data_IF_055178937049
#
_entry.id   IF_055178937049
#
_cell.length_a   1.000
_cell.length_b   1.000
_cell.length_c   1.000
_cell.angle_alpha   90.00
_cell.angle_beta   90.00
_cell.angle_gamma   90.00
#
_symmetry.space_group_name_H-M   'P 1'
#
loop_
_entity.id
_entity.type
_entity.pdbx_description
1 polymer ?
#
# COMPACT_ATOMS: atom_id res chain seq x y z
N UNK A 1 -5.37 5.40 -3.76
CA UNK A 1 -4.84 6.52 -4.29
C UNK A 1 -4.86 6.64 -6.11
N UNK A 2 -4.42 5.68 -6.90
CA UNK A 2 -4.18 5.24 -7.94
C UNK A 2 -5.33 6.32 -8.82
N UNK A 3 -6.86 5.69 -8.52
CA UNK A 3 -7.78 5.85 -9.33
C UNK A 3 -8.20 7.48 -8.73
N UNK A 4 -7.79 7.90 -8.00
CA UNK A 4 -8.12 9.49 -7.08
C UNK A 4 -7.67 10.24 -8.17
N UNK A 5 -6.06 10.31 -8.21
CA UNK A 5 -5.13 10.95 -8.91
C UNK A 5 -5.33 10.94 -10.64
N UNK A 6 -6.07 9.74 -10.90
CA UNK A 6 -6.43 9.80 -12.21
C UNK A 6 -7.71 10.74 -12.68
N UNK A 7 -8.59 10.29 -11.53
CA UNK A 7 -10.05 11.08 -11.48
C UNK A 7 -9.70 13.07 -11.30
N UNK A 8 -9.26 13.11 -10.32
CA UNK A 8 -8.78 14.65 -10.32
C UNK A 8 -7.89 15.11 -11.40
N UNK A 9 -6.92 14.04 -12.08
CA UNK A 9 -6.66 14.49 -13.51
C UNK A 9 -7.66 14.68 -14.78
N UNK A 10 -8.63 14.09 -14.83
CA UNK A 10 -9.44 13.97 -15.47
C UNK A 10 -10.49 15.43 -15.27
N UNK A 11 -10.86 15.54 -14.06
CA UNK A 11 -11.72 16.54 -13.77
C UNK A 11 -11.30 17.74 -14.16
N UNK A 12 -9.84 18.32 -13.57
CA UNK A 12 -9.32 18.96 -14.19
C UNK A 12 -8.59 19.50 -14.93
N UNK A 13 -8.62 18.64 -15.76
CA UNK A 13 -7.24 18.86 -17.11
C UNK A 13 -5.91 18.41 -16.87
N UNK A 14 -5.32 17.89 -15.92
CA UNK A 14 -4.36 17.55 -16.07
C UNK A 14 -4.02 16.21 -16.36
N UNK A 15 -2.67 16.24 -16.91
CA UNK A 15 -2.09 15.28 -17.41
C UNK A 15 -1.84 13.75 -16.53
N UNK A 16 -2.24 12.92 -16.48
CA UNK A 16 -2.20 12.01 -15.68
C UNK A 16 -0.93 10.84 -16.53
N UNK A 17 0.24 10.68 -15.79
CA UNK A 17 1.59 10.06 -16.02
C UNK A 17 1.78 8.77 -15.48
N UNK A 18 1.80 7.76 -16.02
CA UNK A 18 2.18 6.74 -15.21
C UNK A 18 3.67 6.23 -15.59
N UNK A 19 4.62 6.20 -14.47
CA UNK A 19 6.06 6.06 -15.12
C UNK A 19 6.88 4.97 -14.35
N UNK A 20 6.11 3.57 -14.33
CA UNK A 20 6.48 2.56 -13.50
C UNK A 20 7.87 1.45 -13.50
N UNK A 21 8.54 2.43 -14.66
CA UNK A 21 10.11 2.02 -14.92
C UNK A 21 10.88 2.99 -16.02
N UNK A 22 11.89 3.24 -15.70
CA UNK A 22 12.72 4.12 -16.25
C UNK A 22 12.48 4.18 -18.03
N UNK A 23 11.74 3.51 -19.23
CA UNK A 23 11.71 4.01 -20.34
C UNK A 23 9.89 4.32 -20.26
N UNK A 24 9.42 4.63 -19.51
CA UNK A 24 8.35 5.29 -19.12
C UNK A 24 9.06 7.04 -18.85
N UNK A 25 9.91 7.48 -18.30
CA UNK A 25 9.99 8.73 -17.40
C UNK A 25 10.53 9.84 -18.75
N UNK A 26 10.50 9.24 -20.26
CA UNK A 26 10.36 10.50 -21.12
C UNK A 26 9.31 10.73 -21.60
N UNK A 27 8.04 10.23 -20.71
CA UNK A 27 6.81 10.16 -20.84
C UNK A 27 6.12 11.54 -20.42
N UNK A 28 7.23 12.11 -19.28
CA UNK A 28 7.05 13.62 -18.32
C UNK A 28 7.03 14.73 -19.35
N UNK A 29 5.74 15.29 -19.38
CA UNK A 29 5.64 16.72 -20.08
C UNK A 29 7.10 17.76 -19.21
N UNK A 30 8.05 17.78 -20.12
CA UNK A 30 8.64 19.22 -20.41
C UNK A 30 8.44 20.85 -19.37
N UNK A 31 6.43 20.70 -19.75
CA UNK A 31 6.36 22.20 -20.03
C UNK A 31 5.07 21.51 -19.23
N UNK A 32 4.03 22.19 -18.83
CA UNK A 32 3.03 22.39 -17.89
C UNK A 32 2.93 21.46 -16.73
N UNK A 33 1.41 21.73 -15.68
CA UNK A 33 1.46 20.77 -14.86
C UNK A 33 1.32 19.40 -15.35
N UNK A 34 1.55 18.39 -14.66
CA UNK A 34 1.06 17.20 -14.50
C UNK A 34 1.09 16.41 -13.01
N UNK A 35 0.25 15.18 -13.40
CA UNK A 35 0.07 14.32 -12.61
C UNK A 35 1.05 13.24 -12.78
N UNK A 36 2.26 13.07 -12.16
CA UNK A 36 3.51 11.88 -12.51
C UNK A 36 3.09 10.72 -11.40
N UNK A 37 2.76 9.76 -11.57
CA UNK A 37 2.81 8.36 -10.65
C UNK A 37 3.65 7.39 -10.83
N UNK A 38 4.22 6.84 -9.54
CA UNK A 38 4.82 5.96 -9.68
C UNK A 38 4.22 4.86 -8.25
N UNK A 39 4.25 3.74 -8.80
CA UNK A 39 3.18 2.84 -7.56
C UNK A 39 4.42 1.90 -7.37
N UNK A 40 5.68 1.98 -7.46
CA UNK A 40 6.88 1.29 -7.06
C UNK A 40 8.01 3.14 -6.08
N UNK A 41 8.83 2.68 -5.11
CA UNK A 41 9.07 3.56 -4.40
C UNK A 41 10.29 4.85 -5.36
N UNK A 42 10.39 5.13 -6.46
CA UNK A 42 11.44 5.47 -7.33
C UNK A 42 10.37 6.39 -8.29
N UNK A 43 11.29 7.57 -8.69
CA UNK A 43 11.05 8.38 -9.29
C UNK A 43 12.76 8.25 -10.29
N UNK A 44 12.19 9.56 -11.86
CA UNK A 44 13.82 9.51 -12.65
C UNK A 44 14.41 10.35 -11.92
N UNK A 45 15.56 10.18 -11.98
CA UNK A 45 16.65 11.25 -10.71
C UNK A 45 16.23 12.36 -10.97
N UNK A 46 16.40 12.93 -12.36
CA UNK A 46 16.43 14.58 -12.77
C UNK A 46 14.94 14.84 -12.55
N UNK A 47 13.95 14.13 -12.07
CA UNK A 47 12.63 14.58 -11.17
C UNK A 47 13.48 15.85 -10.26
N UNK A 48 14.19 14.87 -9.21
CA UNK A 48 14.50 15.62 -8.15
C UNK A 48 15.90 17.03 -8.45
N UNK A 49 16.15 16.62 -9.29
CA UNK A 49 16.94 18.23 -9.63
C UNK A 49 16.09 19.29 -10.48
N UNK A 50 14.78 18.87 -10.51
CA UNK A 50 13.56 20.00 -11.17
C UNK A 50 13.35 20.96 -10.03
N UNK A 51 13.25 22.16 -9.89
CA UNK A 51 12.93 22.96 -8.78
C UNK A 51 11.62 22.89 -8.37
N UNK A 52 10.82 22.93 -9.56
CA UNK A 52 9.42 22.77 -9.85
C UNK A 52 8.37 21.81 -9.48
N UNK A 53 9.45 20.69 -9.41
CA UNK A 53 8.52 19.06 -9.00
C UNK A 53 8.27 18.90 -7.31
N UNK A 54 7.06 18.37 -7.07
CA UNK A 54 6.61 18.21 -6.03
C UNK A 54 6.38 16.92 -5.44
N UNK A 55 6.92 16.25 -4.18
CA UNK A 55 6.89 14.88 -4.58
C UNK A 55 5.64 14.39 -3.06
N UNK A 56 4.78 13.31 -3.27
CA UNK A 56 3.97 12.88 -2.26
C UNK A 56 5.00 11.22 -2.24
N UNK A 57 5.40 10.62 -0.92
CA UNK A 57 5.92 9.38 -0.96
C UNK A 57 4.44 8.77 -0.11
N UNK A 58 4.05 7.73 -0.20
CA UNK A 58 3.36 6.87 1.34
C UNK A 58 3.71 5.78 1.40
N UNK A 59 4.14 5.63 2.55
CA UNK A 59 4.65 4.19 3.33
C UNK A 59 3.61 3.75 4.14
N UNK A 60 3.83 2.38 4.28
CA UNK A 60 2.91 1.65 5.37
C UNK A 60 3.80 0.68 5.97
N UNK A 61 3.01 0.38 7.44
CA UNK A 61 3.85 -0.23 8.17
C UNK A 61 4.13 -1.67 7.60
N UNK A 62 5.58 -1.91 7.66
CA UNK A 62 6.41 -2.98 6.89
C UNK A 62 6.07 -4.10 7.27
N UNK A 63 4.87 -4.66 8.35
CA UNK A 63 4.72 -5.78 9.16
C UNK A 63 3.35 -6.18 8.36
N UNK A 64 2.31 -5.03 8.42
CA UNK A 64 1.38 -5.09 7.57
C UNK A 64 1.32 -4.72 5.85
N UNK A 65 2.06 -4.66 5.41
CA UNK A 65 2.74 -4.86 3.90
C UNK A 65 2.74 -6.48 3.41
N UNK A 66 3.99 -7.17 4.49
CA UNK A 66 4.30 -8.00 4.46
C UNK A 66 3.12 -9.12 4.77
N UNK A 67 2.18 -9.15 5.77
CA UNK A 67 0.67 -9.71 5.82
C UNK A 67 -0.33 -9.15 4.18
N UNK A 68 -0.27 -8.27 4.15
CA UNK A 68 -1.43 -7.93 2.59
C UNK A 68 -0.36 -8.21 1.05
N UNK A 69 0.83 -8.62 1.55
CA UNK A 69 1.80 -8.86 0.24
C UNK A 69 1.43 -10.37 0.03
N UNK A 70 1.68 -10.96 1.24
CA UNK A 70 1.74 -13.11 1.18
C UNK A 70 0.23 -13.01 0.96
N UNK A 71 -1.04 -12.65 1.75
CA UNK A 71 -2.63 -12.87 1.46
C UNK A 71 -2.79 -12.44 -0.35
N UNK A 72 -2.17 -11.40 -1.01
CA UNK A 72 -2.63 -10.80 -1.83
C UNK A 72 -2.05 -11.97 -3.09
N UNK A 73 -0.75 -11.96 -3.05
CA UNK A 73 -0.04 -12.28 -4.11
C UNK A 73 -0.26 -14.35 -4.03
N UNK A 74 -0.97 -14.62 -2.93
CA UNK A 74 -1.73 -16.38 -3.21
C UNK A 74 -2.55 -16.35 -3.66
N UNK A 75 -3.37 -15.13 -4.00
CA UNK A 75 -5.05 -15.21 -4.43
C UNK A 75 -5.07 -14.37 -5.33
N UNK A 76 -4.47 -13.52 -6.21
CA UNK A 76 -4.15 -12.54 -7.00
C UNK A 76 -5.04 -13.05 -8.17
N UNK A 77 -5.55 -12.85 -9.31
CA UNK A 77 -6.62 -13.57 -10.33
C UNK A 77 -5.29 -12.83 -11.98
N UNK A 78 -4.42 -12.78 -11.58
CA UNK A 78 -3.47 -12.50 -12.96
C UNK A 78 -3.14 -11.44 -14.28
N UNK A 79 -4.51 -11.10 -14.35
CA UNK A 79 -4.76 -10.05 -15.17
C UNK A 79 -3.69 -9.23 -15.26
N UNK A 80 -3.69 -8.51 -13.89
CA UNK A 80 -2.67 -7.14 -13.60
C UNK A 80 -0.85 -7.12 -13.28
N UNK A 81 -0.93 -8.77 -12.84
CA UNK A 81 0.39 -8.74 -11.78
C UNK A 81 0.99 -10.54 -12.63
N UNK A 82 1.51 -10.26 -14.04
CA UNK A 82 2.29 -11.19 -14.81
C UNK A 82 3.48 -11.59 -14.26
N UNK A 83 3.93 -11.43 -13.49
CA UNK A 83 5.07 -11.81 -12.51
C UNK A 83 4.49 -12.76 -11.55
N UNK A 84 3.73 -12.91 -11.17
CA UNK A 84 3.00 -13.85 -10.07
C UNK A 84 2.47 -14.93 -11.22
N UNK A 85 2.67 -15.10 -12.21
CA UNK A 85 2.15 -16.45 -12.94
C UNK A 85 2.90 -16.85 -13.67
N UNK A 86 4.10 -16.34 -14.35
CA UNK A 86 5.22 -17.08 -15.01
C UNK A 86 6.10 -17.76 -14.11
N UNK A 87 6.57 -18.83 -14.96
CA UNK A 87 7.39 -19.76 -14.04
C UNK A 87 9.26 -19.34 -13.84
N UNK A 88 9.32 -19.87 -12.68
CA UNK A 88 10.88 -19.29 -11.84
C UNK A 88 11.46 -20.47 -11.55
N UNK A 89 12.41 -20.34 -12.24
CA UNK A 89 13.56 -21.25 -12.32
C UNK A 89 14.25 -21.71 -10.64
N UNK A 90 14.31 -20.15 -9.94
CA UNK A 90 14.71 -20.59 -8.66
C UNK A 90 13.67 -21.51 -7.64
N UNK A 91 12.19 -21.24 -8.45
CA UNK A 91 11.40 -21.53 -7.85
C UNK A 91 11.26 -23.54 -8.24
N UNK A 92 11.79 -23.79 -9.28
CA UNK A 92 12.06 -25.43 -9.60
C UNK A 92 10.58 -25.24 -10.60
N UNK A 93 10.40 -24.56 -11.49
CA UNK A 93 9.89 -24.37 -12.55
C UNK A 93 8.16 -23.80 -11.98
N UNK A 94 7.98 -23.69 -11.04
CA UNK A 94 6.75 -23.44 -10.49
C UNK A 94 6.40 -21.23 -10.60
N UNK A 95 5.93 -20.93 -10.69
CA UNK A 95 5.40 -19.38 -10.27
C UNK A 95 5.88 -18.73 -9.06
N UNK A 96 5.49 -18.37 -9.02
CA UNK A 96 5.57 -17.10 -7.34
C UNK A 96 3.96 -17.68 -6.18
N UNK A 97 3.41 -17.54 -7.26
CA UNK A 97 1.64 -17.76 -6.84
C UNK A 97 2.08 -19.36 -6.34
N UNK A 98 2.22 -20.10 -7.28
CA UNK A 98 1.89 -21.80 -7.25
C UNK A 98 2.55 -22.21 -6.21
N UNK A 99 4.05 -21.29 -5.93
CA UNK A 99 5.11 -22.10 -5.13
C UNK A 99 4.61 -21.44 -3.58
N UNK A 100 3.79 -20.27 -3.24
CA UNK A 100 3.34 -19.63 -2.49
C UNK A 100 2.05 -20.80 -1.91
N UNK A 101 1.30 -21.03 -2.44
CA UNK A 101 -0.39 -21.86 -2.32
C UNK A 101 0.61 -22.98 -2.13
N UNK A 102 1.64 -23.59 -2.30
CA UNK A 102 2.15 -24.79 -1.93
C UNK A 102 3.00 -24.94 -1.14
N UNK A 103 3.42 -24.00 0.21
CA UNK A 103 3.99 -23.82 1.07
C UNK A 103 2.73 -24.15 2.56
N UNK A 104 3.81 -24.88 2.99
CA UNK A 104 3.07 -26.28 4.48
C UNK A 104 1.77 -25.41 5.72
N UNK A 105 2.35 -24.10 5.75
CA UNK A 105 1.64 -23.35 6.97
C UNK A 105 1.80 -21.56 6.49
N UNK A 106 0.89 -20.78 7.83
CA UNK A 106 0.90 -19.46 6.99
C UNK A 106 2.63 -19.03 7.45
N UNK A 107 3.17 -19.43 8.39
CA UNK A 107 4.43 -18.73 8.47
C UNK A 107 5.18 -18.97 7.53
N UNK A 108 5.20 -20.18 6.86
CA UNK A 108 6.40 -20.70 5.58
C UNK A 108 6.01 -19.86 4.86
N UNK A 109 4.84 -19.62 4.23
CA UNK A 109 4.56 -18.67 3.69
C UNK A 109 4.75 -17.09 3.74
N UNK A 110 5.01 -16.22 4.82
CA UNK A 110 5.42 -15.54 5.05
C UNK A 110 6.92 -14.79 5.35
N UNK A 111 7.54 -16.53 5.68
CA UNK A 111 9.16 -16.45 5.45
C UNK A 111 9.62 -16.36 3.74
N UNK A 112 8.70 -16.63 3.01
CA UNK A 112 8.89 -16.85 1.24
C UNK A 112 8.45 -15.59 1.27
N UNK A 113 7.60 -14.75 1.43
CA UNK A 113 6.99 -13.29 0.72
C UNK A 113 7.78 -11.95 1.53
N UNK A 114 8.71 -12.36 2.68
CA UNK A 114 9.68 -11.88 3.78
C UNK A 114 10.76 -11.37 2.90
N UNK A 115 11.33 -12.17 2.54
CA UNK A 115 12.70 -12.85 1.63
C UNK A 115 12.43 -12.21 0.29
N UNK A 116 11.11 -12.33 -0.16
CA UNK A 116 10.88 -11.66 -1.82
C UNK A 116 9.83 -10.50 -1.79
N UNK A 117 8.80 -10.56 -2.23
CA UNK A 117 7.93 -8.99 -2.81
C UNK A 117 8.47 -7.94 -1.86
N UNK A 118 8.08 -8.47 -0.21
CA UNK A 118 8.35 -7.80 0.98
C UNK A 118 9.40 -6.92 0.98
N UNK A 119 10.97 -7.99 0.65
CA UNK A 119 11.81 -7.07 0.66
C UNK A 119 11.79 -6.22 -0.79
N UNK A 120 11.38 -6.56 -1.68
CA UNK A 120 11.58 -5.72 -2.64
C UNK A 120 10.80 -3.95 -2.16
N UNK A 121 9.96 -4.43 -1.54
CA UNK A 121 9.19 -2.67 -1.03
C UNK A 121 9.32 -2.23 -0.05
N UNK A 122 9.91 -3.37 0.74
CA UNK A 122 10.77 -2.49 2.10
C UNK A 122 12.20 -1.67 1.89
N UNK A 123 12.94 -2.63 0.71
CA UNK A 123 14.32 -1.71 0.02
C UNK A 123 13.97 -0.84 -0.41
N UNK A 124 12.83 -0.68 -1.13
CA UNK A 124 12.03 0.56 -1.96
C UNK A 124 11.93 1.92 -1.32
N UNK A 125 10.99 1.43 0.68
CA UNK A 125 10.95 2.43 1.35
C UNK A 125 12.03 2.86 1.75
N UNK A 126 13.30 2.21 2.35
CA UNK A 126 14.31 2.46 2.63
C UNK A 126 14.96 3.62 1.95
N UNK A 127 15.39 3.16 0.21
CA UNK A 127 15.91 3.85 -0.28
C UNK A 127 15.15 5.47 -1.00
N UNK A 128 13.82 5.55 -0.38
CA UNK A 128 13.33 6.81 -0.68
C UNK A 128 14.47 8.04 0.47
N UNK A 129 14.86 9.67 -0.57
CA UNK A 129 15.35 10.27 -0.18
C UNK A 129 14.91 11.01 1.10
N UNK A 130 14.11 10.72 2.23
CA UNK A 130 13.82 11.17 3.31
C UNK A 130 13.87 12.60 3.74
N UNK A 131 13.53 13.42 4.06
CA UNK A 131 13.76 15.09 4.20
C UNK A 131 13.72 15.91 3.07
N UNK A 132 13.69 15.12 1.80
CA UNK A 132 13.75 16.34 0.73
C UNK A 132 12.69 17.57 1.20
N UNK A 133 13.45 18.58 0.92
CA UNK A 133 12.36 19.86 1.12
C UNK A 133 11.22 19.87 0.31
N UNK A 134 11.45 19.41 -1.03
CA UNK A 134 10.12 18.97 -1.60
C UNK A 134 9.29 17.78 -2.07
N UNK A 135 9.46 17.00 -0.75
CA UNK A 135 8.71 15.58 -0.67
C UNK A 135 8.05 15.79 0.44
N UNK A 136 6.64 15.41 0.56
CA UNK A 136 6.13 15.30 1.83
C UNK A 136 5.91 13.57 2.15
N UNK A 137 6.43 12.95 3.12
CA UNK A 137 6.33 12.00 3.48
C UNK A 137 5.31 11.66 4.02
N UNK A 138 4.08 10.39 3.88
CA UNK A 138 3.33 10.11 4.86
C UNK A 138 2.93 9.17 4.89
N UNK A 139 2.36 8.40 5.65
CA UNK A 139 2.11 7.28 6.45
C UNK A 139 0.15 6.82 6.08
N UNK A 140 0.28 5.76 5.33
CA UNK A 140 -1.00 4.86 4.86
C UNK A 140 -2.00 5.12 5.80
N UNK A 141 -1.84 5.04 7.13
CA UNK A 141 -2.48 4.49 8.66
C UNK A 141 -2.89 6.15 8.72
N UNK A 142 -2.32 6.86 8.47
CA UNK A 142 -2.93 8.69 9.37
C UNK A 142 -3.67 8.60 8.04
N UNK A 143 -3.32 8.73 6.72
CA UNK A 143 -4.65 8.80 5.51
C UNK A 143 -5.49 8.34 5.68
N UNK A 144 -6.14 6.66 6.21
CA UNK A 144 -7.07 6.13 6.43
C UNK A 144 -7.96 6.54 7.38
N UNK A 145 -6.75 7.38 8.70
CA UNK A 145 -8.05 7.94 9.00
C UNK A 145 -8.46 9.39 9.31
N UNK A 146 -7.62 9.97 8.44
CA UNK A 146 -8.58 11.32 7.81
C UNK A 146 -9.47 11.30 7.23
N UNK A 147 -10.05 11.00 8.33
CA UNK A 147 -12.26 11.02 7.90
C UNK A 147 -12.31 12.53 7.49
N UNK A 148 -12.00 13.76 7.38
CA UNK A 148 -12.08 14.93 7.30
C UNK A 148 -11.06 15.32 6.14
N UNK A 149 -10.82 14.91 5.56
CA UNK A 149 -9.76 14.87 4.60
C UNK A 149 -8.74 15.99 4.53
N UNK A 150 -8.23 16.33 5.75
CA UNK A 150 -7.17 17.39 5.82
C UNK A 150 -5.69 17.27 5.55
N UNK A 151 -5.74 15.64 6.37
CA UNK A 151 -4.46 15.65 5.61
C UNK A 151 -4.01 15.72 4.14
N UNK A 152 -5.16 14.85 3.17
CA UNK A 152 -5.03 14.82 1.73
C UNK A 152 -5.28 16.61 1.22
N UNK A 153 -6.19 17.13 2.04
CA UNK A 153 -6.44 18.51 1.42
C UNK A 153 -4.74 19.64 1.52
N UNK A 154 -4.08 19.05 2.94
CA UNK A 154 -2.43 19.50 2.89
C UNK A 154 -1.68 19.03 1.48
N UNK A 155 -1.66 18.31 1.23
CA UNK A 155 -1.18 17.31 -0.06
C UNK A 155 -1.26 18.15 -0.91
N UNK A 156 -2.43 18.79 -1.71
CA UNK A 156 -3.25 19.70 -2.44
C UNK A 156 -2.44 21.11 -2.54
N UNK A 157 -2.50 21.38 -1.33
CA UNK A 157 -1.91 22.63 -1.35
C UNK A 157 -0.70 22.31 -1.32
N UNK A 158 0.50 21.79 -0.80
CA UNK A 158 1.19 21.31 -0.87
C UNK A 158 2.06 21.37 -2.22
N UNK A 159 1.20 20.71 -3.24
CA UNK A 159 1.40 20.25 -4.85
C UNK A 159 1.29 21.92 -5.74
N UNK A 160 0.62 22.90 -4.65
CA UNK A 160 -0.08 23.90 -5.82
C UNK A 160 -1.27 24.18 -5.68
N UNK A 161 -2.23 23.19 -5.63
CA UNK A 161 -3.86 23.00 -6.46
C UNK A 161 -4.50 24.83 -5.88
N UNK A 162 -4.97 24.94 -6.64
CA UNK A 162 -5.71 26.52 -6.00
C UNK A 162 -7.27 25.81 -5.13
N UNK A 163 -7.82 26.89 -4.75
CA UNK A 163 -8.60 26.10 -3.32
C UNK A 163 -10.19 25.66 -4.27
N UNK A 164 -10.36 26.44 -5.11
CA UNK A 164 -11.19 25.94 -6.28
C UNK A 164 -11.12 23.98 -7.05
N UNK A 165 -9.94 23.88 -6.60
CA UNK A 165 -9.39 22.59 -7.28
C UNK A 165 -9.42 21.99 -6.30
N UNK A 166 -9.37 22.23 -5.39
CA UNK A 166 -8.38 21.55 -3.70
C UNK A 166 -10.22 20.77 -3.67
N UNK A 167 -10.84 21.48 -3.59
CA UNK A 167 -12.42 21.33 -3.08
C UNK A 167 -13.14 20.36 -4.35
N UNK A 168 -12.44 20.38 -5.44
CA UNK A 168 -12.87 19.46 -6.53
C UNK A 168 -12.35 18.19 -6.08
N UNK A 169 -10.61 17.84 -6.03
CA UNK A 169 -10.08 16.69 -5.55
C UNK A 169 -10.19 16.30 -4.14
N UNK A 170 -10.72 17.09 -2.98
CA UNK A 170 -11.22 16.81 -1.89
C UNK A 170 -12.74 15.99 -1.78
N UNK A 171 -13.34 16.52 -2.68
CA UNK A 171 -14.50 15.34 -3.16
C UNK A 171 -14.49 14.14 -3.75
N UNK A 172 -13.42 14.26 -4.74
CA UNK A 172 -13.28 12.96 -5.50
C UNK A 172 -12.73 12.14 -4.53
N UNK A 173 -11.23 12.69 -3.50
CA UNK A 173 -10.86 11.51 -2.58
C UNK A 173 -11.94 11.25 -2.18
N UNK A 174 -12.96 11.98 -1.00
CA UNK A 174 -14.02 11.37 -0.03
C UNK A 174 -14.67 10.02 -0.81
N UNK A 175 -15.70 10.66 -1.66
CA UNK A 175 -15.95 9.77 -2.89
C UNK A 175 -15.53 8.61 -3.39
N UNK A 176 -14.33 8.57 -2.92
CA UNK A 176 -13.60 6.98 -3.23
C UNK A 176 -12.37 6.27 -2.01
N UNK A 177 -13.07 7.28 -1.02
CA UNK A 177 -12.49 6.58 0.46
C UNK A 177 -13.58 5.50 0.60
N UNK A 178 -12.96 4.59 1.90
CA UNK A 178 -13.34 3.62 2.63
C UNK A 178 -14.76 4.15 3.47
N UNK A 179 -14.38 5.55 4.24
CA UNK A 179 -14.96 5.83 5.49
C UNK A 179 -15.87 7.04 4.40
N UNK A 180 -15.94 6.94 3.37
CA UNK A 180 -16.87 8.20 2.60
C UNK A 180 -17.62 7.34 1.48
N UNK A 181 -17.76 8.09 -0.02
CA UNK A 181 -18.55 6.89 -1.07
C UNK A 181 -18.14 5.29 -1.46
N UNK A 182 -17.37 4.92 -0.75
CA UNK A 182 -17.23 3.40 -0.91
C UNK A 182 -17.73 2.64 0.53
N UNK A 183 -18.26 3.44 1.72
CA UNK A 183 -18.40 2.84 2.58
C UNK A 183 -19.75 2.09 2.34
N UNK A 184 -19.59 0.66 3.21
CA UNK A 184 -20.65 -0.58 2.82
C UNK A 184 -22.11 -0.04 2.97
N UNK A 185 -22.16 0.59 3.72
CA UNK A 185 -23.76 1.48 3.92
C UNK A 185 -24.06 2.48 2.50
N UNK A 186 -23.10 2.98 1.34
CA UNK A 186 -23.54 3.73 0.90
C UNK A 186 -24.15 3.13 -0.63
N UNK A 187 -24.38 1.95 -0.31
CA UNK A 187 -24.91 0.97 -1.53
C UNK A 187 -24.10 0.99 -2.66
N UNK A 188 -23.09 2.26 -3.40
CA UNK A 188 -22.41 2.06 -4.59
C UNK A 188 -21.06 1.89 -3.94
N UNK A 189 -20.91 0.47 -3.99
CA UNK A 189 -19.09 0.11 -3.92
C UNK A 189 -18.98 -1.18 -4.51
N UNK A 190 -18.02 -1.74 -5.39
CA UNK A 190 -17.54 -2.35 -6.31
C UNK A 190 -16.15 -2.46 -5.10
N UNK A 191 -15.99 -2.71 -3.66
CA UNK A 191 -15.39 -3.41 -2.38
C UNK A 191 -14.77 -4.58 -3.10
N UNK A 192 -14.79 -5.94 -3.47
CA UNK A 192 -14.85 -7.10 -3.23
C UNK A 192 -13.25 -7.26 -3.82
N UNK A 193 -12.47 -6.74 -4.41
CA UNK A 193 -11.17 -7.44 -5.47
C UNK A 193 -9.75 -6.82 -4.15
N UNK A 194 -9.59 -5.58 -4.04
CA UNK A 194 -8.26 -5.18 -3.59
C UNK A 194 -8.27 -4.83 -1.78
N UNK A 195 -9.39 -4.52 -1.11
CA UNK A 195 -9.17 -4.19 0.39
C UNK A 195 -10.54 -5.32 1.03
N UNK A 196 -9.61 -5.92 1.73
CA UNK A 196 -10.19 -7.14 2.58
C UNK A 196 -10.07 -6.75 3.89
N UNK A 197 -9.63 -5.26 4.67
CA UNK A 197 -9.89 -4.48 5.84
C UNK A 197 -9.16 -3.18 5.41
N UNK A 198 -9.99 -2.31 6.00
CA UNK A 198 -9.48 -0.89 5.91
C UNK A 198 -8.99 -0.49 7.66
N UNK A 199 -8.72 -1.60 8.31
CA UNK A 199 -7.95 -1.20 9.27
C UNK A 199 -6.74 -0.56 9.60
N UNK A 200 -6.04 0.36 10.23
CA UNK A 200 -4.69 0.59 10.46
C UNK A 200 -4.38 -0.29 11.46
N UNK A 201 -2.76 -1.01 11.18
CA UNK A 201 -2.28 -1.96 12.13
C UNK A 201 -2.58 -2.97 12.74
N UNK A 202 -2.40 -3.88 11.69
CA UNK A 202 -3.05 -5.33 11.94
C UNK A 202 -2.57 -6.32 12.49
N UNK A 203 -1.14 -6.08 12.42
CA UNK A 203 0.07 -7.11 12.92
C UNK A 203 -0.05 -7.41 13.62
N UNK A 204 -0.41 -6.68 15.06
CA UNK A 204 -0.67 -7.53 16.52
C UNK A 204 -1.25 -8.94 16.45
N UNK A 205 -2.42 -8.40 15.99
CA UNK A 205 -3.44 -9.43 16.23
C UNK A 205 -3.37 -10.50 15.05
N UNK A 206 -2.12 -10.23 14.11
CA UNK A 206 -2.42 -11.32 12.64
C UNK A 206 -1.01 -12.01 12.23
N UNK A 207 -0.09 -11.30 12.98
CA UNK A 207 1.60 -11.75 12.48
C UNK A 207 1.67 -12.86 13.22
N UNK A 208 1.80 -14.30 13.10
CA UNK A 208 2.17 -15.21 14.17
C UNK A 208 3.46 -14.83 14.97
N UNK A 209 3.66 -15.46 16.05
CA UNK A 209 4.89 -15.24 16.56
C UNK A 209 5.85 -15.81 16.11
N UNK A 210 6.21 -16.56 15.81
CA UNK A 210 7.38 -16.93 14.80
C UNK A 210 7.55 -16.20 13.84
N UNK A 211 6.86 -15.50 13.15
CA UNK A 211 7.03 -15.34 11.77
C UNK A 211 7.57 -13.63 12.31
N UNK A 212 6.83 -13.35 13.53
CA UNK A 212 7.41 -11.63 13.99
C UNK A 212 8.76 -11.87 14.37
N UNK A 213 8.95 -13.14 15.37
CA UNK A 213 10.50 -13.25 15.79
C UNK A 213 11.60 -13.54 14.47
N UNK A 214 11.24 -13.61 13.11
CA UNK A 214 12.00 -13.63 12.06
C UNK A 214 11.98 -12.17 11.27
N UNK A 215 10.96 -11.47 11.57
CA UNK A 215 10.68 -10.14 10.99
C UNK A 215 11.65 -8.94 11.89
N UNK A 216 11.89 -9.69 13.30
CA UNK A 216 12.67 -8.78 14.35
C UNK A 216 14.19 -8.92 13.93
N UNK A 217 14.17 -10.15 13.72
CA UNK A 217 15.83 -10.55 13.34
C UNK A 217 15.91 -9.77 11.99
N UNK A 218 15.27 -10.02 11.04
CA UNK A 218 15.94 -9.74 9.21
C UNK A 218 16.06 -8.05 9.74
N UNK A 219 14.43 -7.39 9.66
CA UNK A 219 14.16 -5.98 9.57
C UNK A 219 13.63 -5.27 10.56
N UNK A 220 14.45 -5.41 11.94
CA UNK A 220 14.09 -4.61 13.51
C UNK A 220 14.36 -3.16 13.35
N UNK A 221 15.99 -3.02 12.19
CA UNK A 221 16.57 -2.15 12.31
C UNK A 221 15.63 -1.04 11.06
N UNK A 222 15.13 -1.66 10.36
CA UNK A 222 14.44 -1.14 9.20
C UNK A 222 13.36 -0.37 9.69
N UNK A 223 12.55 -1.34 10.53
CA UNK A 223 11.13 -0.61 11.38
C UNK A 223 11.38 0.65 12.20
N UNK A 224 12.90 0.78 12.89
CA UNK A 224 13.57 1.85 13.67
C UNK A 224 14.05 2.91 12.48
N UNK A 225 14.32 2.83 11.35
CA UNK A 225 14.66 3.73 10.34
C UNK A 225 13.64 4.38 9.64
N UNK A 226 12.65 3.65 9.29
CA UNK A 226 11.45 3.87 8.61
C UNK A 226 10.45 4.68 9.95
N UNK A 227 10.80 5.05 10.94
CA UNK A 227 9.94 4.96 12.07
C UNK A 227 9.10 5.09 12.67
N UNK A 228 8.79 3.82 12.41
CA UNK A 228 7.82 2.65 12.79
C UNK A 228 7.80 2.37 14.63
N UNK A 229 9.31 2.23 14.68
CA UNK A 229 9.73 1.91 16.18
C UNK A 229 10.78 2.97 16.58
N UNK A 230 10.66 2.97 17.95
CA UNK A 230 12.05 3.58 18.88
C UNK A 230 13.12 2.28 19.37
N UNK A 231 12.74 0.72 18.88
CA UNK A 231 13.81 -0.01 19.31
C UNK A 231 13.04 -1.38 18.87
N UNK A 232 13.18 -2.79 19.55
CA UNK A 232 13.02 -3.60 19.14
C UNK A 232 11.90 -4.67 19.86
N UNK A 233 11.17 -3.45 21.13
CA UNK A 233 10.55 -4.13 22.14
C UNK A 233 8.70 -4.49 21.21
N UNK A 234 8.95 -4.34 20.03
CA UNK A 234 7.53 -4.40 19.47
C UNK A 234 7.13 -6.09 19.67
N UNK A 235 7.52 -6.73 20.13
CA UNK A 235 7.53 -8.24 20.20
C UNK A 235 6.29 -8.62 21.40
N UNK A 236 6.39 -7.78 22.33
CA UNK A 236 5.44 -7.59 23.23
C UNK A 236 3.89 -7.00 23.12
N UNK A 237 3.44 -6.18 22.12
CA UNK A 237 2.27 -6.07 21.29
C UNK A 237 1.42 -7.19 20.44
N UNK A 238 1.97 -8.46 20.28
CA UNK A 238 0.93 -9.50 19.76
C UNK A 238 0.16 -9.50 20.48
N UNK A 239 -0.51 -9.79 19.91
CA UNK A 239 -1.71 -10.66 20.59
C UNK A 239 -1.91 -12.02 21.25
N UNK A 240 -2.21 -12.11 22.33
CA UNK A 240 -2.00 -13.95 22.03
C UNK A 240 -2.59 -14.29 21.27
N UNK A 241 -2.65 -15.73 20.84
CA UNK A 241 -3.82 -16.43 19.79
C UNK A 241 -5.39 -16.70 20.24
N UNK A 242 -5.40 -16.71 21.64
CA UNK A 242 -6.69 -16.32 22.51
C UNK A 242 -7.04 -15.26 22.51
N UNK A 243 -6.45 -13.92 22.31
CA UNK A 243 -7.69 -12.61 21.99
C UNK A 243 -7.68 -11.98 20.73
N UNK A 244 -7.16 -13.23 19.62
CA UNK A 244 -7.10 -12.69 18.16
C UNK A 244 -8.49 -13.46 17.68
N UNK A 245 -8.55 -14.76 18.52
CA UNK A 245 -10.16 -15.24 18.32
C UNK A 245 -11.37 -14.10 18.76
N UNK A 246 -10.94 -14.20 19.97
CA UNK A 246 -12.29 -13.51 20.22
C UNK A 246 -12.37 -12.05 19.91
N UNK A 247 -11.97 -11.50 19.25
CA UNK A 247 -12.07 -10.28 18.43
C UNK A 247 -12.32 -10.57 16.95
N UNK A 248 -12.72 -11.79 16.30
CA UNK A 248 -13.11 -11.66 15.28
C UNK A 248 -14.45 -11.98 15.25
N UNK A 249 -15.43 -11.25 14.49
CA UNK A 249 -16.54 -11.89 14.62
C UNK A 249 -17.09 -12.88 14.04
N UNK A 250 -17.53 -13.43 14.89
CA UNK A 250 -18.28 -15.40 13.98
C UNK A 250 -18.81 -15.07 12.36
N UNK A 251 -18.44 -15.34 11.45
CA UNK A 251 -18.93 -15.24 10.36
C UNK A 251 -20.21 -15.88 10.39
N UNK A 252 -21.65 -15.33 10.11
CA UNK A 252 -22.72 -15.30 10.14
C UNK A 252 -22.41 -16.72 8.99
N UNK A 253 -22.89 -17.93 9.31
CA UNK A 253 -23.42 -18.69 8.61
C UNK A 253 -24.13 -18.40 7.68
N UNK A 254 -24.09 -18.17 6.28
CA UNK A 254 -25.03 -18.24 5.44
C UNK A 254 -26.34 -19.49 5.42
N UNK A 255 -27.19 -19.20 6.29
CA UNK A 255 -28.45 -20.13 6.58
C UNK A 255 -28.69 -21.02 4.76
N UNK A 256 -28.02 -22.65 4.17
CA UNK A 256 -28.75 -22.07 2.99
C UNK A 256 -30.09 -22.35 2.85
N UNK A 257 -30.55 -22.04 1.83
CA UNK A 257 -32.09 -21.67 1.93
C UNK A 257 -32.52 -22.73 0.95
N UNK A 258 -32.95 -24.36 1.02
CA UNK A 258 -32.94 -25.01 0.07
C UNK A 258 -34.22 -24.63 -0.31
N UNK A 259 -33.86 -25.04 -1.91
CA UNK A 259 -35.84 -24.93 -2.98
C UNK A 259 -36.80 -24.47 -2.81
#
# INVERSE_FOLDING_TARGET
MRRVWRLIGEALDIPFVPVHNPARWKKIPQTGRAIVVNWAGAFAPELFDNPEARFLHIIRDPRDVLLSGARYHENSPGRQERFLHGPREDLGGKSYQEHLQALPDPVAKLDFEMQNMHLKTLNEMLAWPYGHDRAMDLRYEDLIADQDCAIFVGVLRFFGFSEAEIETARQIYYDNSLFGGLSSESGVGRTATHVSSGKARQWPSKLPRAAAERYLECHGDDLITLGYESDKDWLSRLETDQQAEAASPPFAQAAGGTA
#
